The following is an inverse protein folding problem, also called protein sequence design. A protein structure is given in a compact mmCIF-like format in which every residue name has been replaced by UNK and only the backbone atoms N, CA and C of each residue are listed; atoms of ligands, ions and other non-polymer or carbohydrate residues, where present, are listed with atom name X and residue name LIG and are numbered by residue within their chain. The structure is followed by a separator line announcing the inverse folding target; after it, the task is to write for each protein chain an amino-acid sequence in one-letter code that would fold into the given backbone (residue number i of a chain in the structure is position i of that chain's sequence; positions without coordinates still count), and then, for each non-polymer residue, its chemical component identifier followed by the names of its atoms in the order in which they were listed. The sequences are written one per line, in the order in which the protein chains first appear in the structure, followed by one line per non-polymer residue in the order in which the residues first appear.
data_IF_664596245399
#
_entry.id   IF_664596245399
#
_cell.length_a   1.000
_cell.length_b   1.000
_cell.length_c   1.000
_cell.angle_alpha   90.00
_cell.angle_beta   90.00
_cell.angle_gamma   90.00
#
_symmetry.space_group_name_H-M   'P 1'
#
loop_
_entity.id
_entity.type
_entity.pdbx_description
1 polymer ?
#
# COMPACT_ATOMS: atom_id res chain seq x y z
N UNK A 1 -44.16 0.99 6.56
CA UNK A 1 -43.68 1.62 7.86
C UNK A 1 -42.90 0.74 8.38
N UNK A 2 -43.22 -0.48 8.73
CA UNK A 2 -42.10 -1.54 9.59
C UNK A 2 -40.98 -1.55 9.39
N UNK A 3 -40.76 -2.04 8.00
CA UNK A 3 -38.99 -2.32 7.21
C UNK A 3 -38.55 -1.03 7.26
N UNK A 4 -39.42 -0.12 6.40
CA UNK A 4 -38.50 1.77 6.79
C UNK A 4 -38.10 2.06 8.04
N UNK A 5 -38.84 1.59 9.25
CA UNK A 5 -38.59 2.08 10.41
C UNK A 5 -37.17 0.93 11.11
N UNK A 6 -37.04 -0.20 10.96
CA UNK A 6 -36.10 -0.95 10.94
C UNK A 6 -35.06 -0.62 10.07
N UNK A 7 -35.05 0.00 9.07
CA UNK A 7 -33.86 0.11 8.08
C UNK A 7 -32.73 1.39 8.51
N UNK A 8 -34.02 2.36 9.27
CA UNK A 8 -33.80 3.74 9.90
C UNK A 8 -32.64 3.52 11.13
N UNK A 9 -33.50 2.42 11.68
CA UNK A 9 -32.84 1.83 13.27
C UNK A 9 -31.36 1.31 12.88
N UNK A 10 -31.32 0.95 12.08
CA UNK A 10 -30.09 -0.28 11.94
C UNK A 10 -28.74 0.84 11.59
N UNK A 11 -29.32 2.08 10.39
CA UNK A 11 -28.34 3.31 10.50
C UNK A 11 -27.94 3.94 11.72
N UNK A 12 -29.20 4.50 12.41
CA UNK A 12 -29.07 5.26 13.40
C UNK A 12 -27.89 4.02 14.36
N UNK A 13 -27.80 3.02 14.90
CA UNK A 13 -27.29 2.35 15.16
C UNK A 13 -25.43 2.21 15.09
N UNK A 14 -25.51 1.76 13.52
CA UNK A 14 -24.42 1.62 12.73
C UNK A 14 -23.01 2.93 12.95
N UNK A 15 -24.27 4.25 12.98
CA UNK A 15 -23.67 5.71 12.95
C UNK A 15 -22.71 5.52 14.40
N UNK A 16 -23.94 4.98 15.73
CA UNK A 16 -23.11 5.12 16.67
C UNK A 16 -22.05 4.62 17.49
N UNK A 17 -21.92 3.16 16.66
CA UNK A 17 -20.90 2.43 16.70
C UNK A 17 -19.85 2.98 16.16
N UNK A 18 -19.38 3.38 14.71
CA UNK A 18 -18.53 4.17 13.90
C UNK A 18 -18.31 5.46 15.44
N UNK A 19 -18.91 6.41 15.87
CA UNK A 19 -18.60 7.43 16.76
C UNK A 19 -17.16 6.88 17.59
N UNK A 20 -17.82 5.59 18.15
CA UNK A 20 -17.03 5.40 19.24
C UNK A 20 -15.91 4.92 18.87
N UNK A 21 -15.29 4.31 17.63
CA UNK A 21 -14.08 3.89 17.20
C UNK A 21 -13.00 4.93 16.84
N UNK A 22 -13.95 5.92 16.33
CA UNK A 22 -13.20 7.31 15.96
C UNK A 22 -12.30 8.07 17.05
N UNK A 23 -13.30 8.23 18.18
CA UNK A 23 -12.76 8.73 19.72
C UNK A 23 -11.46 7.96 19.99
N UNK A 24 -11.14 6.87 19.91
CA UNK A 24 -9.91 5.68 20.26
C UNK A 24 -8.88 5.70 19.33
N UNK A 25 -9.01 6.28 17.81
CA UNK A 25 -8.39 6.71 17.06
C UNK A 25 -7.55 8.01 16.81
N UNK A 26 -8.14 8.58 17.60
CA UNK A 26 -7.52 10.37 17.94
C UNK A 26 -8.06 11.62 17.21
N UNK A 27 -9.33 10.66 16.27
CA UNK A 27 -9.77 11.68 15.16
C UNK A 27 -10.32 12.61 16.27
N UNK A 28 -9.90 13.88 16.71
CA UNK A 28 -10.61 14.96 17.08
C UNK A 28 -11.61 15.16 16.01
N UNK A 29 -13.18 15.25 16.67
CA UNK A 29 -14.17 15.48 15.86
C UNK A 29 -13.95 16.96 15.27
N UNK A 30 -13.85 17.12 14.46
CA UNK A 30 -13.41 17.96 13.52
C UNK A 30 -14.59 17.53 12.26
N UNK A 31 -14.84 18.79 11.63
CA UNK A 31 -16.18 18.99 10.55
C UNK A 31 -15.95 18.00 9.23
N UNK A 32 -15.90 16.94 9.70
CA UNK A 32 -15.78 15.49 8.49
C UNK A 32 -16.79 15.31 7.71
N UNK A 33 -17.15 16.01 5.98
CA UNK A 33 -18.45 15.22 5.52
C UNK A 33 -17.75 14.08 5.24
N UNK A 34 -19.26 13.03 4.61
CA UNK A 34 -19.33 12.02 4.56
C UNK A 34 -19.61 11.67 2.75
N UNK A 35 -18.82 11.30 2.01
CA UNK A 35 -19.89 10.75 0.78
C UNK A 35 -19.33 8.92 0.72
N UNK A 36 -20.32 8.12 0.26
CA UNK A 36 -19.91 6.60 0.18
C UNK A 36 -20.69 5.62 -0.77
N UNK A 37 -20.55 4.74 -0.98
CA UNK A 37 -20.63 3.93 -2.09
C UNK A 37 -20.99 2.09 -1.81
N UNK A 38 -21.70 1.70 -2.13
CA UNK A 38 -22.06 0.16 -1.19
C UNK A 38 -21.41 -0.72 -3.12
N UNK A 39 -20.43 -1.42 -2.48
CA UNK A 39 -20.01 -2.45 -3.36
C UNK A 39 -20.38 -4.24 -2.99
N UNK A 40 -20.79 -5.08 -3.93
CA UNK A 40 -21.06 -6.04 -4.17
C UNK A 40 -19.98 -6.81 -4.23
N UNK A 41 -19.82 -8.12 -2.97
CA UNK A 41 -18.70 -9.15 -2.93
C UNK A 41 -19.34 -10.15 -2.85
N UNK A 42 -18.30 -11.19 -3.15
CA UNK A 42 -18.87 -12.54 -3.81
C UNK A 42 -19.79 -13.21 -2.66
N UNK A 43 -20.06 -12.57 -1.35
CA UNK A 43 -20.67 -12.95 -0.35
C UNK A 43 -21.17 -12.49 0.76
N UNK A 44 -21.15 -10.70 0.11
CA UNK A 44 -21.44 -9.29 0.88
C UNK A 44 -21.42 -8.62 0.14
N UNK A 45 -22.61 -7.40 0.80
CA UNK A 45 -22.30 -5.70 0.13
C UNK A 45 -20.83 -5.27 1.58
N UNK A 46 -20.45 -4.52 1.10
CA UNK A 46 -19.60 -3.58 1.77
C UNK A 46 -19.75 -2.00 1.33
N UNK A 47 -19.41 -1.57 2.21
CA UNK A 47 -19.81 0.06 2.01
C UNK A 47 -18.85 0.75 2.57
N UNK A 48 -18.45 1.18 0.84
CA UNK A 48 -17.19 2.58 1.08
C UNK A 48 -16.86 3.87 1.30
N UNK A 49 -16.63 4.19 2.69
CA UNK A 49 -16.59 5.60 3.28
C UNK A 49 -15.39 6.63 2.83
N UNK A 50 -15.53 7.75 2.54
CA UNK A 50 -14.51 8.59 2.19
C UNK A 50 -15.12 9.82 3.61
N UNK A 51 -14.27 9.78 4.49
CA UNK A 51 -14.62 11.35 4.99
C UNK A 51 -13.65 12.96 4.80
N UNK A 52 -14.16 13.83 4.58
CA UNK A 52 -12.98 14.55 4.32
C UNK A 52 -13.59 16.15 4.41
N UNK A 53 -12.79 17.02 4.57
CA UNK A 53 -12.91 17.78 4.47
C UNK A 53 -14.22 19.14 3.76
N UNK A 54 -14.63 19.75 3.42
CA UNK A 54 -15.84 20.60 2.83
C UNK A 54 -14.98 21.13 1.46
N UNK A 55 -13.40 21.64 1.83
CA UNK A 55 -12.43 21.86 0.56
C UNK A 55 -12.12 21.12 -0.60
N UNK A 56 -12.43 19.91 0.00
CA UNK A 56 -11.63 18.38 -0.49
C UNK A 56 -12.62 17.39 -1.34
N UNK A 57 -14.02 18.18 -1.59
CA UNK A 57 -15.15 17.15 -2.02
C UNK A 57 -14.74 16.24 -3.43
N UNK A 58 -13.89 17.27 -4.51
CA UNK A 58 -13.49 16.49 -5.53
C UNK A 58 -12.70 15.48 -5.48
N UNK A 59 -11.62 15.32 -3.80
CA UNK A 59 -10.79 14.37 -4.18
C UNK A 59 -11.92 13.47 -3.71
N UNK A 60 -12.57 13.58 -2.52
CA UNK A 60 -13.11 12.52 -1.96
C UNK A 60 -14.10 11.80 -3.14
N UNK A 61 -14.72 12.25 -3.81
CA UNK A 61 -15.65 11.33 -5.01
C UNK A 61 -14.44 10.74 -5.73
N UNK A 62 -13.41 11.34 -6.20
CA UNK A 62 -12.54 10.26 -6.76
C UNK A 62 -11.68 9.50 -5.74
N UNK A 63 -11.90 9.63 -4.92
CA UNK A 63 -10.86 8.60 -3.63
C UNK A 63 -12.10 7.61 -3.89
N UNK A 64 -13.64 8.00 -3.46
CA UNK A 64 -14.52 7.37 -3.28
C UNK A 64 -14.65 6.04 -4.78
N UNK A 65 -14.52 6.48 -5.71
CA UNK A 65 -14.48 5.94 -7.10
C UNK A 65 -13.17 5.25 -7.17
N UNK A 66 -12.30 5.37 -6.75
CA UNK A 66 -11.03 4.25 -7.06
C UNK A 66 -11.30 3.32 -6.00
N UNK A 67 -11.25 3.37 -4.88
CA UNK A 67 -11.69 2.56 -3.45
C UNK A 67 -12.77 1.80 -4.12
N UNK A 68 -14.11 2.25 -4.00
CA UNK A 68 -14.98 0.94 -4.62
C UNK A 68 -14.71 0.05 -5.77
N UNK A 69 -13.87 0.44 -6.94
CA UNK A 69 -13.28 -0.36 -7.84
C UNK A 69 -11.74 -1.57 -7.22
N UNK A 70 -11.24 -0.89 -6.65
CA UNK A 70 -9.91 -1.33 -5.82
C UNK A 70 -10.60 -2.12 -5.11
N UNK A 71 -11.69 -2.37 -4.26
CA UNK A 71 -12.01 -3.38 -3.32
C UNK A 71 -12.59 -4.49 -4.25
N UNK A 72 -13.26 -4.70 -5.20
CA UNK A 72 -14.17 -5.34 -6.21
C UNK A 72 -12.53 -6.18 -6.98
N UNK A 73 -12.03 -5.69 -7.46
CA UNK A 73 -10.50 -6.02 -7.43
C UNK A 73 -9.91 -7.10 -6.88
N UNK A 74 -9.49 -6.45 -5.61
CA UNK A 74 -8.58 -6.82 -4.63
C UNK A 74 -9.21 -7.88 -3.95
N UNK A 75 -10.47 -8.45 -3.75
CA UNK A 75 -11.49 -10.38 -3.58
C UNK A 75 -11.02 -10.58 -4.63
N UNK A 76 -10.86 -10.36 -6.16
CA UNK A 76 -10.82 -11.05 -7.05
C UNK A 76 -8.95 -11.22 -7.05
N UNK A 77 -8.42 -10.60 -6.72
CA UNK A 77 -7.17 -10.73 -6.99
C UNK A 77 -6.31 -11.61 -5.72
N UNK A 78 -6.51 -11.26 -4.87
CA UNK A 78 -6.05 -12.41 -3.62
C UNK A 78 -6.94 -13.79 -3.36
N UNK A 79 -8.17 -14.20 -4.06
CA UNK A 79 -8.41 -15.02 -4.04
C UNK A 79 -9.40 -15.56 -3.17
N UNK A 80 -9.76 -15.23 -1.76
CA UNK A 80 -10.34 -15.17 -0.80
C UNK A 80 -11.25 -13.79 -0.29
N UNK A 81 -12.54 -14.21 -0.03
CA UNK A 81 -13.26 -13.40 0.87
C UNK A 81 -13.24 -12.14 1.14
N UNK A 82 -13.74 -10.98 0.92
CA UNK A 82 -13.51 -10.05 1.77
C UNK A 82 -13.41 -10.49 3.82
N UNK A 83 -12.32 -10.20 4.34
CA UNK A 83 -12.07 -10.55 5.82
C UNK A 83 -13.46 -10.34 7.03
N UNK A 84 -13.71 -11.30 7.66
CA UNK A 84 -15.11 -11.52 8.37
C UNK A 84 -14.85 -10.43 9.94
N UNK A 85 -13.94 -9.48 9.82
CA UNK A 85 -13.44 -9.25 11.51
C UNK A 85 -13.17 -7.47 11.05
N UNK A 86 -13.61 -6.40 10.78
CA UNK A 86 -13.53 -5.33 11.82
C UNK A 86 -15.11 -5.21 12.35
N UNK A 87 -15.17 -5.59 13.43
CA UNK A 87 -16.18 -4.92 14.51
C UNK A 87 -17.26 -5.19 14.17
N UNK A 88 -18.02 -6.83 13.54
CA UNK A 88 -19.12 -7.28 12.65
C UNK A 88 -19.74 -6.17 11.62
N UNK A 89 -19.25 -5.13 10.94
CA UNK A 89 -19.66 -4.17 10.36
C UNK A 89 -18.73 -4.25 8.95
N UNK A 90 -19.76 -4.08 8.09
CA UNK A 90 -18.53 -3.97 6.31
C UNK A 90 -18.53 -2.74 6.00
N UNK A 91 -17.66 -2.53 6.20
CA UNK A 91 -16.95 -0.74 5.42
C UNK A 91 -15.10 -1.14 5.08
N UNK A 92 -14.64 0.07 4.03
CA UNK A 92 -13.90 0.54 4.18
C UNK A 92 -14.03 1.91 4.48
N UNK A 93 -13.33 2.27 5.39
CA UNK A 93 -13.25 3.83 5.61
C UNK A 93 -12.00 4.47 5.07
N UNK A 94 -11.89 5.34 4.38
CA UNK A 94 -10.83 6.74 3.94
C UNK A 94 -11.19 7.58 4.51
N UNK A 95 -9.69 8.21 5.01
CA UNK A 95 -10.01 9.47 6.11
C UNK A 95 -8.91 10.63 5.37
N UNK A 96 -9.34 11.42 4.94
CA UNK A 96 -8.58 13.04 4.49
C UNK A 96 -7.83 13.31 5.50
N UNK A 97 -6.20 13.04 5.60
CA UNK A 97 -5.51 13.26 6.25
C UNK A 97 -4.64 14.42 5.89
N UNK A 98 -4.10 15.30 7.70
CA UNK A 98 -3.19 16.12 7.09
C UNK A 98 -1.79 15.74 7.06
N UNK A 99 -0.51 15.86 5.88
CA UNK A 99 0.45 14.88 6.50
C UNK A 99 1.30 15.24 7.75
N UNK A 100 1.13 16.36 8.26
CA UNK A 100 1.69 16.62 9.92
C UNK A 100 0.68 15.66 10.57
N UNK A 101 -0.18 15.26 10.39
CA UNK A 101 -0.99 14.44 11.39
C UNK A 101 -0.83 13.20 11.27
N UNK A 102 -0.47 12.33 9.94
CA UNK A 102 0.12 10.25 9.74
C UNK A 102 1.50 10.44 9.81
N UNK A 103 2.35 11.66 9.48
CA UNK A 103 3.79 11.56 9.54
C UNK A 103 4.32 11.02 7.83
N UNK A 104 3.35 9.99 7.28
CA UNK A 104 3.82 9.81 6.34
C UNK A 104 2.80 10.23 4.97
N UNK A 105 2.34 9.36 3.74
CA UNK A 105 1.52 9.80 2.71
C UNK A 105 0.40 9.06 2.98
N UNK A 106 0.31 7.97 3.43
CA UNK A 106 -0.79 6.81 3.57
C UNK A 106 -0.29 6.00 4.58
N UNK A 107 -1.03 5.48 5.33
CA UNK A 107 -1.61 4.43 6.43
C UNK A 107 -2.80 3.90 6.63
N UNK A 108 -2.56 2.51 6.82
CA UNK A 108 -3.61 1.63 7.07
C UNK A 108 -3.74 1.68 8.80
N UNK A 109 -4.41 1.94 9.49
CA UNK A 109 -4.76 1.53 11.21
C UNK A 109 -5.57 0.85 11.47
N UNK A 110 -5.50 -0.51 11.21
CA UNK A 110 -6.69 -1.35 12.00
C UNK A 110 -8.20 -0.84 11.45
N UNK A 111 -8.50 -1.13 13.04
CA UNK A 111 -9.91 -0.56 13.34
C UNK A 111 -10.55 0.98 12.64
N UNK A 112 -9.20 1.72 12.26
CA UNK A 112 -9.40 3.09 12.40
C UNK A 112 -9.26 3.84 10.94
N UNK A 113 -9.05 2.97 10.23
CA UNK A 113 -9.34 2.52 8.61
C UNK A 113 -7.91 3.52 7.79
N UNK A 114 -8.76 3.88 7.20
CA UNK A 114 -7.36 3.92 5.72
C UNK A 114 -7.41 5.81 5.76
N UNK A 115 -5.92 6.22 6.18
CA UNK A 115 -5.61 7.75 6.23
C UNK A 115 -4.61 8.10 5.28
N UNK A 116 -5.24 8.95 4.08
CA UNK A 116 -4.36 9.42 3.38
C UNK A 116 -4.35 11.02 3.39
N UNK A 117 -3.21 11.42 3.00
CA UNK A 117 -3.36 13.21 2.26
C UNK A 117 -3.73 13.38 1.26
N UNK A 118 -4.70 14.59 1.39
CA UNK A 118 -5.19 14.84 -0.23
C UNK A 118 -4.38 15.40 -0.81
N UNK A 119 -3.69 16.63 -0.23
CA UNK A 119 -2.62 16.80 -0.67
C UNK A 119 -1.34 16.33 -1.09
N UNK A 120 -0.76 15.50 -1.54
CA UNK A 120 0.70 14.52 -1.67
C UNK A 120 1.32 16.01 -2.51
N UNK A 121 2.54 16.05 -1.92
CA UNK A 121 3.47 16.74 -2.80
C UNK A 121 3.66 16.74 -3.99
N UNK A 122 3.12 15.55 -4.81
CA UNK A 122 3.51 15.01 -5.82
C UNK A 122 2.40 14.67 -6.46
N UNK A 123 2.39 13.96 -7.97
CA UNK A 123 0.89 13.82 -8.65
C UNK A 123 0.25 12.69 -8.32
N UNK A 124 -1.26 13.34 -8.59
CA UNK A 124 -2.41 12.56 -7.73
C UNK A 124 -2.07 11.24 -8.59
N UNK A 125 -1.68 10.69 -9.24
CA UNK A 125 -1.13 9.50 -9.39
C UNK A 125 -0.57 8.62 -8.48
N UNK A 126 0.13 9.39 -7.81
CA UNK A 126 1.07 8.76 -6.46
C UNK A 126 -0.04 8.29 -5.48
N UNK A 127 -1.00 9.02 -4.99
CA UNK A 127 -1.92 9.28 -4.03
C UNK A 127 -2.60 7.70 -4.35
N UNK A 128 -2.88 7.48 -5.40
CA UNK A 128 -3.58 6.43 -5.81
C UNK A 128 -2.99 4.99 -5.88
N UNK A 129 -1.63 5.09 -6.29
CA UNK A 129 -1.04 4.08 -5.77
C UNK A 129 -0.53 3.52 -4.39
N UNK A 130 -0.95 4.43 -3.98
CA UNK A 130 -0.58 4.85 -2.24
C UNK A 130 -1.76 4.11 -1.50
N UNK A 131 -2.81 4.96 -2.13
CA UNK A 131 -4.15 4.37 -1.64
C UNK A 131 -4.50 2.56 -2.35
N UNK A 132 -3.91 2.16 -3.28
CA UNK A 132 -4.00 0.90 -3.75
C UNK A 132 -3.15 -0.01 -2.70
N UNK A 133 -2.25 0.44 -1.71
CA UNK A 133 -1.03 -0.72 -0.77
C UNK A 133 -1.91 -0.88 0.40
N UNK A 134 -2.68 0.61 0.90
CA UNK A 134 -3.04 0.59 2.24
C UNK A 134 -4.79 -0.26 1.81
N UNK A 135 -5.42 -0.13 0.95
CA UNK A 135 -6.32 -0.58 0.40
C UNK A 135 -6.01 -2.36 0.87
N UNK A 136 -4.84 -2.81 0.08
CA UNK A 136 -4.03 -3.91 -0.16
C UNK A 136 -4.12 -4.72 1.49
N UNK A 137 -3.53 -3.72 2.53
CA UNK A 137 -3.64 -4.73 4.17
C UNK A 137 -4.39 -4.69 4.20
N UNK A 138 -6.21 -4.72 3.77
CA UNK A 138 -7.43 -5.38 4.32
C UNK A 138 -7.25 -6.86 4.10
N UNK A 139 -6.73 -7.56 3.00
CA UNK A 139 -6.27 -8.64 2.78
C UNK A 139 -4.97 -9.03 3.12
N UNK A 140 -4.07 -8.42 3.03
CA UNK A 140 -2.71 -8.99 3.27
C UNK A 140 -2.02 -8.58 4.60
N UNK A 141 -2.71 -8.03 5.40
CA UNK A 141 -2.96 -7.72 6.80
C UNK A 141 -3.61 -9.35 7.57
N UNK A 142 -4.71 -9.33 7.11
CA UNK A 142 -5.61 -9.50 7.96
C UNK A 142 -5.42 -10.86 8.57
N UNK A 143 -4.65 -11.24 8.38
CA UNK A 143 -4.38 -12.98 8.85
C UNK A 143 -2.02 -12.89 8.97
N UNK A 144 -1.32 -11.04 9.49
CA UNK A 144 -0.38 -11.33 9.35
C UNK A 144 -0.11 -10.76 10.82
N UNK A 145 0.72 -11.41 11.54
CA UNK A 145 1.61 -10.59 13.02
C UNK A 145 2.60 -9.44 12.48
N UNK A 146 2.79 -8.65 13.22
CA UNK A 146 3.69 -7.64 13.09
C UNK A 146 5.33 -8.38 12.65
N UNK A 147 5.12 -9.76 13.56
CA UNK A 147 6.68 -10.16 13.08
C UNK A 147 6.33 -11.00 11.62
N UNK A 148 5.38 -11.20 11.01
CA UNK A 148 5.60 -11.27 9.59
C UNK A 148 5.55 -10.38 8.36
N UNK A 149 5.78 -9.25 9.10
CA UNK A 149 6.07 -7.93 8.58
C UNK A 149 5.70 -8.50 6.77
N UNK A 150 6.39 -8.93 6.26
CA UNK A 150 7.35 -9.08 5.10
C UNK A 150 6.18 -10.01 4.01
N UNK A 151 5.14 -10.76 4.67
CA UNK A 151 3.92 -10.73 4.26
C UNK A 151 2.56 -10.17 3.90
N UNK A 152 2.57 -9.13 5.09
CA UNK A 152 1.90 -8.13 4.92
C UNK A 152 2.18 -7.15 3.86
N UNK A 153 3.48 -6.75 3.97
CA UNK A 153 4.04 -5.53 3.12
C UNK A 153 4.12 -5.93 1.91
N UNK A 154 5.32 -6.72 1.86
CA UNK A 154 5.27 -7.84 0.15
C UNK A 154 4.13 -8.02 -0.34
N UNK A 155 2.71 -8.32 -0.12
CA UNK A 155 1.79 -8.22 -0.55
C UNK A 155 0.79 -7.22 -1.16
N UNK A 156 0.87 -6.27 0.17
CA UNK A 156 0.14 -5.05 -0.19
C UNK A 156 0.64 -4.66 -1.15
N UNK A 157 2.24 -4.66 -1.50
CA UNK A 157 2.49 -3.89 -2.79
C UNK A 157 2.54 -4.53 -4.14
N UNK A 158 2.40 -5.80 -3.73
CA UNK A 158 2.17 -6.89 -5.26
C UNK A 158 0.69 -6.74 -5.48
N UNK A 159 -0.57 -6.76 -4.44
CA UNK A 159 -1.72 -6.19 -4.69
C UNK A 159 -2.12 -5.26 -5.25
N UNK A 160 -1.37 -4.30 -4.37
CA UNK A 160 -1.59 -2.51 -5.25
C UNK A 160 -1.18 -2.67 -7.10
N UNK A 161 -0.11 -2.91 -6.95
CA UNK A 161 0.70 -3.32 -8.52
C UNK A 161 -0.49 -4.35 -9.49
N UNK A 162 -1.21 -4.99 -9.05
CA UNK A 162 -2.22 -6.12 -9.87
C UNK A 162 -2.94 -5.68 -10.05
N UNK A 163 -4.16 -4.88 -9.07
CA UNK A 163 -4.95 -3.80 -9.13
C UNK A 163 -4.86 -2.36 -9.95
N UNK A 164 -4.35 -1.83 -9.71
CA UNK A 164 -3.35 -0.72 -11.04
C UNK A 164 -3.12 -1.28 -12.09
N UNK A 165 -3.09 -2.46 -12.66
CA UNK A 165 -2.49 -2.67 -13.67
C UNK A 165 -4.37 -3.62 -14.76
N UNK A 166 -4.97 -4.00 -13.50
CA UNK A 166 -6.59 -4.32 -13.57
C UNK A 166 -7.15 -2.72 -14.22
N UNK A 167 -7.08 -2.02 -13.39
CA UNK A 167 -7.41 -0.56 -13.71
C UNK A 167 -7.30 0.03 -14.54
N UNK A 168 -6.14 -0.77 -15.47
CA UNK A 168 -5.47 0.25 -16.91
C UNK A 168 -4.78 1.27 -16.54
N UNK A 169 -3.47 1.25 -14.85
CA UNK A 169 -2.99 2.37 -14.30
C UNK A 169 -1.80 1.83 -14.31
N UNK A 170 -1.59 1.63 -15.76
CA UNK A 170 0.20 0.74 -15.65
C UNK A 170 1.12 2.09 -15.05
N UNK A 171 1.08 3.07 -15.24
CA UNK A 171 1.97 4.49 -15.08
C UNK A 171 1.98 4.16 -13.12
N UNK A 172 1.02 3.99 -12.53
CA UNK A 172 0.87 3.93 -11.16
C UNK A 172 1.54 2.75 -10.37
N UNK A 173 1.03 1.51 -11.75
CA UNK A 173 1.71 -0.20 -11.42
C UNK A 173 3.14 -0.25 -11.52
N UNK A 174 4.06 0.43 -12.13
CA UNK A 174 5.14 0.72 -12.88
C UNK A 174 6.10 1.66 -11.50
N UNK A 175 5.07 2.79 -11.30
CA UNK A 175 5.87 3.16 -10.11
C UNK A 175 6.24 2.71 -8.96
N UNK A 176 4.95 2.13 -8.38
CA UNK A 176 5.21 1.13 -6.80
C UNK A 176 6.01 -0.03 -7.13
N UNK A 177 6.02 -0.45 -8.52
CA UNK A 177 7.53 -1.76 -8.74
C UNK A 177 8.36 -1.24 -8.49
N UNK A 178 8.76 0.31 -9.28
CA UNK A 178 10.40 0.87 -9.24
C UNK A 178 10.91 1.40 -8.07
N UNK A 179 9.63 2.06 -7.16
CA UNK A 179 10.37 2.31 -6.03
C UNK A 179 10.99 1.66 -5.27
N UNK A 180 10.56 0.16 -5.31
CA UNK A 180 10.73 -1.13 -4.23
C UNK A 180 12.23 -1.36 -4.98
N UNK A 181 11.88 -1.61 -6.25
CA UNK A 181 13.02 -2.50 -6.75
C UNK A 181 14.58 -1.82 -6.79
N UNK A 182 14.22 -0.58 -7.27
CA UNK A 182 15.62 0.50 -6.80
C UNK A 182 16.30 0.61 -5.63
N UNK A 183 15.40 0.50 -4.11
CA UNK A 183 15.65 0.61 -3.26
C UNK A 183 16.50 -0.74 -2.55
N UNK A 184 15.76 -1.90 -2.98
CA UNK A 184 16.43 -3.15 -3.19
C UNK A 184 17.45 -3.19 -3.83
N UNK A 185 17.66 -3.13 -4.60
CA UNK A 185 18.95 -2.63 -5.56
C UNK A 185 20.48 -2.25 -4.81
N UNK A 186 19.61 -1.25 -4.38
CA UNK A 186 20.61 0.29 -3.78
C UNK A 186 20.93 -0.52 -2.24
N UNK A 187 20.21 -1.35 -2.08
CA UNK A 187 20.48 -2.12 -0.60
C UNK A 187 21.37 -2.92 -0.43
N UNK A 188 20.91 -4.47 -1.46
CA UNK A 188 21.29 -5.63 -1.27
C UNK A 188 22.45 -6.29 -0.98
N UNK A 189 23.48 -5.49 -0.87
CA UNK A 189 24.93 -5.57 -1.00
C UNK A 189 25.57 -4.86 0.51
N UNK A 190 24.75 -4.52 0.76
CA UNK A 190 24.81 -3.60 2.57
C UNK A 190 24.08 -4.06 3.66
N UNK A 191 22.88 -4.08 3.22
CA UNK A 191 21.69 -4.10 4.10
C UNK A 191 20.70 -5.79 4.42
N UNK A 192 21.69 -6.48 3.48
CA UNK A 192 20.63 -7.63 3.48
C UNK A 192 20.50 -8.86 4.52
N UNK A 193 19.37 -9.18 4.78
CA UNK A 193 18.47 -10.42 5.67
C UNK A 193 17.43 -10.70 5.48
N UNK A 194 17.50 -12.21 5.91
CA UNK A 194 16.35 -12.98 5.69
C UNK A 194 15.14 -12.21 5.96
N UNK A 195 14.01 -12.63 5.32
CA UNK A 195 12.43 -11.91 5.57
C UNK A 195 11.78 -12.20 6.72
N UNK A 196 12.52 -13.64 7.51
CA UNK A 196 11.61 -14.11 8.02
C UNK A 196 12.44 -13.27 9.95
N UNK A 197 13.56 -12.40 9.52
CA UNK A 197 13.95 -11.22 10.21
C UNK A 197 13.90 -9.75 10.49
N UNK A 198 13.00 -10.06 9.45
CA UNK A 198 12.21 -8.50 9.04
C UNK A 198 11.38 -7.87 10.56
N UNK A 199 11.61 -7.57 11.69
CA UNK A 199 10.54 -7.52 12.52
C UNK A 199 11.06 -6.37 13.12
N UNK A 200 9.81 -5.11 13.76
CA UNK A 200 9.84 -3.83 14.07
C UNK A 200 8.94 -4.26 15.77
N UNK A 201 9.79 -3.78 16.86
CA UNK A 201 10.99 -2.61 16.57
C UNK A 201 12.13 -3.05 17.29
N UNK A 202 12.92 -2.63 16.57
CA UNK A 202 14.62 -3.28 16.23
C UNK A 202 15.59 -2.76 15.36
N UNK A 203 14.94 -2.37 14.24
CA UNK A 203 15.32 -2.15 12.83
C UNK A 203 15.95 -0.55 12.43
N UNK A 204 16.87 -0.17 11.97
CA UNK A 204 17.11 0.96 11.34
C UNK A 204 15.80 1.66 10.36
N UNK A 205 15.62 2.70 10.16
CA UNK A 205 14.98 3.09 8.96
C UNK A 205 15.23 2.52 8.01
N UNK A 206 16.68 2.26 8.05
CA UNK A 206 17.28 2.44 6.25
C UNK A 206 16.95 0.93 5.95
N UNK A 207 16.88 -0.20 7.10
CA UNK A 207 16.50 -1.60 7.07
C UNK A 207 15.47 -1.74 7.32
N UNK A 208 14.32 -0.71 7.55
CA UNK A 208 12.95 -0.56 7.07
C UNK A 208 12.55 -0.67 5.93
N UNK A 209 13.34 0.33 5.60
CA UNK A 209 12.53 0.57 3.95
C UNK A 209 13.46 -0.36 2.98
N UNK A 210 14.48 -0.74 3.64
CA UNK A 210 14.82 -2.21 2.70
C UNK A 210 14.18 -3.61 2.67
N UNK A 211 13.35 -3.79 4.32
CA UNK A 211 13.01 -5.01 4.37
C UNK A 211 11.32 -5.09 3.38
N UNK A 212 10.45 -3.84 2.87
CA UNK A 212 9.50 -3.21 2.25
C UNK A 212 10.29 -3.71 0.95
N UNK A 213 11.18 -3.39 0.36
CA UNK A 213 11.39 -3.12 -1.15
C UNK A 213 11.51 -4.77 -1.38
N UNK A 214 12.75 -5.44 -0.16
CA UNK A 214 12.72 -6.97 -0.08
C UNK A 214 11.77 -8.06 0.02
N UNK A 215 10.90 -7.37 0.16
CA UNK A 215 9.46 -8.17 0.40
C UNK A 215 8.85 -7.94 -0.73
N UNK A 216 8.55 -6.68 -1.44
CA UNK A 216 8.04 -6.80 -2.44
C UNK A 216 8.85 -7.36 -4.12
N UNK A 217 10.23 -7.16 -3.93
CA UNK A 217 10.57 -8.16 -4.53
C UNK A 217 10.77 -9.57 -4.52
N UNK A 218 10.79 -10.00 -3.72
CA UNK A 218 10.41 -11.19 -3.38
C UNK A 218 9.06 -11.80 -3.65
N UNK A 219 7.78 -11.50 -3.16
CA UNK A 219 6.46 -11.44 -3.68
C UNK A 219 6.37 -11.50 -5.45
N UNK A 220 6.89 -10.26 -5.66
CA UNK A 220 6.59 -10.27 -7.15
C UNK A 220 7.22 -11.59 -7.98
N UNK A 221 8.62 -12.20 -7.67
CA UNK A 221 9.41 -13.21 -8.01
C UNK A 221 8.48 -14.45 -7.44
N UNK A 222 7.51 -14.40 -6.68
CA UNK A 222 6.69 -15.73 -6.60
C UNK A 222 5.78 -15.56 -7.72
N UNK A 223 5.00 -14.21 -8.01
CA UNK A 223 3.95 -13.93 -8.84
C UNK A 223 4.65 -14.71 -10.67
N UNK A 224 5.70 -14.06 -11.31
CA UNK A 224 6.45 -14.21 -12.05
C UNK A 224 6.88 -15.59 -12.33
N UNK A 225 7.31 -16.73 -10.98
CA UNK A 225 7.70 -17.91 -11.24
C UNK A 225 6.15 -18.82 -11.36
N UNK A 226 5.43 -18.91 -10.48
CA UNK A 226 4.67 -19.62 -9.93
C UNK A 226 2.71 -19.27 -10.46
N UNK A 227 2.76 -17.68 -11.14
CA UNK A 227 1.66 -16.99 -11.42
C UNK A 227 0.79 -16.92 -10.18
N UNK A 228 -0.49 -16.04 -10.20
CA UNK A 228 -1.91 -15.43 -9.62
C UNK A 228 -2.55 -16.99 -8.89
N UNK A 229 -2.45 -17.45 -9.66
CA UNK A 229 -3.40 -18.56 -9.54
C UNK A 229 -3.12 -19.49 -7.77
N UNK A 230 -1.52 -19.78 -8.28
CA UNK A 230 -0.90 -20.61 -7.59
C UNK A 230 -1.00 -19.53 -6.11
N UNK A 231 -0.96 -17.84 -5.87
CA UNK A 231 -1.16 -16.99 -5.06
C UNK A 231 -2.22 -17.61 -4.40
N UNK A 232 -3.54 -17.17 -4.76
CA UNK A 232 -4.30 -17.55 -4.46
C UNK A 232 -5.14 -18.78 -4.20
N UNK A 233 -4.32 -19.86 -4.17
CA UNK A 233 -4.89 -21.30 -3.92
C UNK A 233 -3.92 -21.24 -2.36
N UNK A 234 -2.90 -20.41 -2.34
CA UNK A 234 -1.72 -20.49 -0.91
C UNK A 234 -2.76 -19.75 0.36
N UNK A 235 -3.21 -18.24 -0.43
CA UNK A 235 -4.26 -17.95 0.36
C UNK A 235 -5.60 -18.37 0.28
N UNK A 236 -6.06 -19.28 -0.21
CA UNK A 236 -7.31 -19.84 0.32
C UNK A 236 -6.64 -21.09 0.95
N UNK A 237 -5.96 -21.58 1.43
CA UNK A 237 -5.65 -22.94 1.97
C UNK A 237 -5.32 -21.91 3.41
N UNK A 238 -4.55 -20.68 3.92
CA UNK A 238 -4.11 -19.88 5.01
C UNK A 238 -5.50 -19.23 5.47
N UNK A 239 -6.33 -18.94 4.42
CA UNK A 239 -7.46 -18.43 4.73
C UNK A 239 -8.52 -19.90 5.48
N UNK A 240 -8.46 -20.60 5.21
CA UNK A 240 -9.23 -22.02 5.83
C UNK A 240 -8.66 -22.28 7.43
N UNK A 241 -7.54 -22.05 7.95
CA UNK A 241 -6.57 -22.14 8.75
C UNK A 241 -7.07 -20.85 9.83
N UNK A 242 -7.72 -21.56 11.11
CA UNK A 242 -7.79 -20.43 12.23
C UNK A 242 -7.04 -19.34 13.08
N UNK A 243 -5.49 -20.09 12.22
CA UNK A 243 -4.55 -19.49 12.99
C UNK A 243 -3.85 -18.16 12.43
N UNK A 244 -2.87 -17.49 12.41
CA UNK A 244 -1.74 -16.42 11.98
C UNK A 244 -1.08 -17.09 10.87
N UNK A 245 -0.63 -17.18 9.90
CA UNK A 245 0.60 -17.88 9.59
C UNK A 245 2.14 -17.51 9.68
N UNK A 246 2.84 -17.96 10.27
CA UNK A 246 4.23 -17.66 9.58
C UNK A 246 4.69 -17.93 8.93
N UNK A 247 5.84 -17.64 8.77
CA UNK A 247 6.97 -17.72 6.99
C UNK A 247 7.02 -19.12 6.87
N UNK A 248 7.35 -20.13 7.62
CA UNK A 248 6.99 -21.14 7.21
C UNK A 248 5.24 -21.61 6.77
N UNK A 249 4.92 -22.04 7.53
CA UNK A 249 3.28 -21.95 6.94
C UNK A 249 3.08 -21.81 6.00
N UNK A 250 3.10 -20.25 5.38
CA UNK A 250 2.88 -19.73 4.36
C UNK A 250 3.82 -20.67 3.27
N UNK A 251 4.91 -20.88 3.12
CA UNK A 251 5.79 -21.94 2.43
C UNK A 251 5.27 -23.26 2.39
N UNK A 252 4.99 -23.95 2.85
CA UNK A 252 4.27 -25.04 3.26
C UNK A 252 2.84 -24.79 2.47
N UNK A 253 2.17 -24.22 2.73
CA UNK A 253 0.53 -23.86 1.46
C UNK A 253 0.96 -23.89 0.41
N UNK A 254 2.27 -22.87 0.21
CA UNK A 254 2.79 -22.67 -1.42
C UNK A 254 3.27 -23.87 -1.98
N UNK A 255 4.38 -24.81 -1.25
CA UNK A 255 4.37 -26.09 -1.94
C UNK A 255 3.58 -27.03 -2.13
N UNK A 256 2.38 -27.39 -1.06
CA UNK A 256 1.15 -27.70 -1.39
C UNK A 256 0.28 -27.43 -2.92
N UNK A 257 0.05 -26.02 -2.68
CA UNK A 257 -0.52 -25.46 -4.35
C UNK A 257 0.55 -25.87 -5.38
N UNK A 258 1.76 -25.46 -5.60
CA UNK A 258 2.64 -25.75 -6.70
C UNK A 258 3.19 -27.39 -6.82
N UNK A 259 3.00 -27.96 -5.74
CA UNK A 259 3.15 -29.81 -5.58
C UNK A 259 4.48 -30.25 -5.72
N UNK A 260 5.28 -29.39 -5.42
CA UNK A 260 7.08 -29.44 -5.12
C UNK A 260 7.64 -28.48 -3.89
N UNK A 261 8.66 -29.27 -3.65
CA UNK A 261 9.13 -28.27 -2.38
C UNK A 261 10.00 -26.68 -2.85
N UNK A 262 10.01 -25.90 -1.78
CA UNK A 262 10.42 -24.98 -2.37
C UNK A 262 11.57 -23.98 -1.58
N UNK A 263 12.43 -25.28 -0.52
CA UNK A 263 13.84 -24.76 -0.28
C UNK A 263 14.61 -23.78 -1.00
N UNK A 264 14.77 -24.26 -1.88
CA UNK A 264 15.85 -23.46 -2.84
C UNK A 264 15.06 -22.14 -3.42
N UNK A 265 14.04 -21.89 -3.39
CA UNK A 265 13.45 -20.04 -3.57
C UNK A 265 13.45 -19.69 -2.16
N UNK A 266 13.18 -20.14 -1.27
CA UNK A 266 12.91 -19.64 0.26
C UNK A 266 14.48 -19.17 0.85
N UNK A 267 15.00 -20.27 0.45
CA UNK A 267 16.62 -19.86 0.78
C UNK A 267 17.19 -18.33 0.54
N UNK A 268 17.69 -17.47 1.76
CA UNK A 268 18.53 -16.55 1.36
C UNK A 268 17.56 -15.41 1.41
N UNK A 269 16.42 -15.63 0.88
CA UNK A 269 15.44 -14.59 0.56
C UNK A 269 14.31 -15.24 1.64
N UNK A 270 13.89 -15.32 2.37
CA UNK A 270 12.83 -15.99 3.46
C UNK A 270 13.73 -15.88 4.86
N UNK A 271 14.28 -17.45 4.73
CA UNK A 271 14.92 -18.07 5.37
C UNK A 271 16.59 -18.00 5.35
N UNK A 272 17.38 -18.15 6.04
CA UNK A 272 19.31 -18.21 6.42
C UNK A 272 19.06 -19.43 5.50
N UNK A 273 20.32 -18.84 4.33
CA UNK A 273 20.73 -19.72 3.53
C UNK A 273 21.75 -18.64 2.51
N UNK A 274 21.89 -19.67 1.32
CA UNK A 274 22.33 -19.27 0.46
C UNK A 274 21.01 -18.94 -1.24
N UNK A 275 21.19 -17.83 -1.80
CA UNK A 275 20.49 -17.38 -2.84
C UNK A 275 20.80 -18.59 -3.82
N UNK A 276 19.46 -19.38 -3.83
CA UNK A 276 19.48 -20.75 -4.79
C UNK A 276 18.56 -20.08 -6.39
N UNK A 277 17.52 -19.17 -5.76
CA UNK A 277 16.80 -18.52 -6.99
C UNK A 277 17.23 -17.17 -6.95
N UNK A 278 18.21 -16.65 -8.17
CA UNK A 278 18.49 -14.97 -8.18
C UNK A 278 17.32 -14.42 -9.14
N UNK A 279 16.62 -13.33 -8.57
CA UNK A 279 15.72 -12.71 -9.73
C UNK A 279 16.57 -11.58 -10.16
N UNK A 280 16.96 -12.13 -11.53
CA UNK A 280 17.42 -11.36 -12.49
C UNK A 280 17.20 -10.12 -13.12
N UNK A 281 15.59 -9.87 -12.98
CA UNK A 281 14.72 -8.57 -13.38
C UNK A 281 14.66 -7.61 -12.46
N UNK A 282 15.32 -7.73 -11.26
CA UNK A 282 15.69 -6.34 -10.60
C UNK A 282 16.99 -5.70 -11.15
N UNK A 283 17.99 -6.62 -10.84
CA UNK A 283 19.17 -6.27 -11.72
C UNK A 283 18.79 -5.77 -13.42
N UNK A 284 18.35 -5.91 -14.01
CA UNK A 284 17.94 -5.58 -15.28
C UNK A 284 17.43 -4.21 -15.24
N UNK A 285 16.27 -4.34 -14.48
CA UNK A 285 15.51 -2.94 -13.85
C UNK A 285 16.30 -1.89 -13.48
N UNK A 286 17.69 -2.28 -12.67
CA UNK A 286 18.15 -1.35 -12.25
C UNK A 286 19.07 -0.43 -13.22
N UNK A 287 19.56 -1.75 -14.07
CA UNK A 287 20.33 -0.92 -15.05
C UNK A 287 20.03 -0.46 -16.31
N UNK A 288 18.55 -0.93 -16.36
CA UNK A 288 17.71 0.08 -17.19
C UNK A 288 17.43 1.19 -16.94
N UNK A 289 16.60 1.32 -15.42
CA UNK A 289 16.51 2.77 -15.24
C UNK A 289 17.98 3.74 -14.73
N UNK A 290 18.93 3.06 -14.65
CA UNK A 290 20.33 3.96 -14.71
C UNK A 290 20.35 4.49 -16.17
N UNK A 291 20.95 3.76 -17.07
CA UNK A 291 20.74 3.85 -18.30
C UNK A 291 19.71 5.30 -18.76
N UNK A 292 18.45 5.22 -18.37
CA UNK A 292 17.69 5.59 -18.83
C UNK A 292 17.78 7.37 -18.10
N UNK A 293 18.06 7.86 -16.94
CA UNK A 293 17.75 8.08 -16.21
C UNK A 293 19.50 9.60 -16.47
N UNK A 294 20.48 8.63 -16.87
CA UNK A 294 21.47 9.44 -17.56
C UNK A 294 21.59 9.84 -18.56
N UNK A 295 20.81 9.33 -19.71
CA UNK A 295 20.45 9.70 -20.84
C UNK A 295 19.26 10.79 -21.03
N UNK A 296 18.54 10.56 -20.15
CA UNK A 296 17.96 11.74 -19.99
C UNK A 296 18.52 13.28 -19.25
N UNK A 297 19.00 12.74 -18.43
CA UNK A 297 19.65 14.09 -17.79
C UNK A 297 20.61 14.32 -18.61
N UNK A 298 21.46 13.65 -19.93
CA UNK A 298 22.25 14.34 -20.44
C UNK A 298 21.34 14.82 -21.39
N UNK A 299 20.21 14.46 -21.79
CA UNK A 299 19.37 15.48 -23.02
C UNK A 299 18.57 16.56 -22.52
N UNK A 300 18.48 16.70 -21.09
CA UNK A 300 18.14 17.92 -20.22
C UNK A 300 19.48 19.01 -20.65
N UNK A 301 20.22 18.71 -19.99
CA UNK A 301 21.65 19.40 -20.01
C UNK A 301 21.92 19.77 -21.27
N UNK A 302 21.83 19.23 -21.97
CA UNK A 302 22.10 19.82 -23.51
C UNK A 302 21.07 20.96 -24.08
N UNK A 303 19.65 20.29 -23.70
CA UNK A 303 18.69 21.67 -23.98
C UNK A 303 18.90 22.77 -22.91
N UNK A 304 19.45 22.53 -22.49
CA UNK A 304 19.68 24.00 -21.31
C UNK A 304 20.50 24.47 -21.99
N UNK A 305 21.68 23.78 -22.59
CA UNK A 305 23.11 24.69 -22.65
C UNK A 305 22.45 25.06 -24.06
N UNK A 306 21.44 24.22 -25.06
CA UNK A 306 21.77 24.87 -26.10
C UNK A 306 19.97 25.70 -26.52
N UNK A 307 19.44 26.38 -25.38
CA UNK A 307 18.01 26.70 -25.15
C UNK A 307 17.94 27.87 -26.60
N UNK A 308 19.19 28.82 -26.61
CA UNK A 308 18.85 29.99 -27.92
C UNK A 308 19.13 29.26 -29.00
N UNK A 309 19.25 28.12 -29.48
CA UNK A 309 19.77 27.30 -30.61
C UNK A 309 19.33 26.41 -31.38
N UNK A 310 18.37 25.54 -30.38
CA UNK A 310 17.81 24.34 -30.75
C UNK A 310 15.88 24.74 -31.93
N UNK A 311 15.64 24.20 -32.24
CA UNK A 311 14.18 24.08 -32.50
C UNK A 311 13.61 23.58 -30.93
N UNK A 312 13.20 24.38 -30.43
CA UNK A 312 12.23 24.43 -28.40
C UNK A 312 11.42 23.51 -29.21
N UNK A 313 10.44 23.85 -30.42
CA UNK A 313 9.65 22.26 -30.63
C UNK A 313 10.13 20.88 -30.58
N UNK A 314 11.08 20.68 -31.21
CA UNK A 314 11.70 19.27 -31.01
C UNK A 314 12.11 18.79 -30.02
N UNK A 315 12.94 19.24 -29.54
CA UNK A 315 13.52 19.08 -28.14
C UNK A 315 12.51 19.12 -27.20
N UNK A 316 11.16 20.04 -26.69
CA UNK A 316 10.43 20.04 -25.91
C UNK A 316 9.57 18.93 -26.12
N UNK A 317 9.24 18.61 -27.32
CA UNK A 317 8.44 17.27 -27.34
C UNK A 317 9.12 16.06 -26.97
N UNK A 318 9.98 15.65 -27.48
CA UNK A 318 10.85 14.67 -27.16
C UNK A 318 11.65 14.29 -25.86
N UNK A 319 11.74 15.41 -25.09
CA UNK A 319 12.00 15.66 -23.77
C UNK A 319 10.79 15.09 -23.13
N UNK A 320 10.03 15.63 -22.96
CA UNK A 320 8.60 15.22 -22.72
C UNK A 320 8.15 14.06 -23.13
N UNK A 321 7.98 13.34 -24.20
CA UNK A 321 8.06 12.12 -24.02
C UNK A 321 9.21 11.35 -23.27
N UNK A 322 10.31 11.56 -23.69
CA UNK A 322 11.37 10.85 -22.54
C UNK A 322 10.94 10.44 -20.99
N UNK A 323 10.46 11.58 -20.54
CA UNK A 323 10.04 11.97 -19.38
C UNK A 323 9.01 11.01 -19.12
N UNK A 324 7.77 11.33 -19.70
CA UNK A 324 6.89 10.53 -19.47
C UNK A 324 7.21 8.47 -20.25
N UNK A 325 7.83 8.56 -21.00
CA UNK A 325 8.32 6.98 -21.12
C UNK A 325 8.76 6.55 -19.80
N UNK A 326 9.81 7.52 -19.29
CA UNK A 326 10.92 7.24 -17.91
C UNK A 326 9.96 7.07 -16.74
N UNK A 327 8.67 7.77 -17.13
CA UNK A 327 7.99 7.77 -15.79
C UNK A 327 6.86 6.56 -15.49
N UNK A 328 6.58 6.13 -16.82
CA UNK A 328 5.34 4.93 -17.20
C UNK A 328 6.62 3.56 -17.20
N UNK A 329 7.79 3.68 -16.79
CA UNK A 329 8.72 2.30 -16.34
C UNK A 329 9.35 2.11 -17.55
N UNK A 330 8.99 2.70 -19.07
CA UNK A 330 9.64 1.93 -20.11
C UNK A 330 10.88 2.82 -20.75
N UNK A 331 11.34 2.21 -19.40
CA UNK A 331 13.08 2.91 -19.66
C UNK A 331 13.98 3.14 -20.89
N UNK A 332 13.67 1.56 -21.71
CA UNK A 332 13.96 1.74 -22.81
C UNK A 332 13.73 2.73 -24.08
N UNK A 333 12.43 3.19 -23.67
CA UNK A 333 12.17 4.36 -24.57
C UNK A 333 12.48 5.06 -24.50
N UNK A 334 12.25 5.68 -23.14
CA UNK A 334 12.86 6.63 -22.77
C UNK A 334 14.06 6.84 -23.60
N UNK A 335 15.23 6.28 -23.08
CA UNK A 335 16.26 6.35 -23.45
C UNK A 335 16.51 6.42 -25.15
N UNK A 336 15.99 6.00 -26.05
CA UNK A 336 15.21 6.66 -27.35
C UNK A 336 15.31 7.55 -27.10
N UNK A 337 14.09 8.48 -26.55
CA UNK A 337 13.81 9.88 -26.58
C UNK A 337 14.54 10.66 -26.21
N UNK A 338 15.13 10.37 -25.32
CA UNK A 338 16.29 11.56 -25.41
C UNK A 338 17.36 11.28 -26.11
N UNK A 339 17.85 9.91 -26.90
CA UNK A 339 18.86 10.17 -27.33
C UNK A 339 18.13 10.81 -28.83
N UNK A 340 16.90 11.04 -29.50
CA UNK A 340 16.43 11.71 -30.02
C UNK A 340 16.79 13.25 -30.24
N UNK A 341 16.26 13.90 -28.71
CA UNK A 341 16.95 15.00 -28.42
C UNK A 341 18.29 15.60 -29.17
N UNK A 342 19.28 14.78 -28.30
CA UNK A 342 20.85 14.68 -29.15
C UNK A 342 20.63 14.91 -30.08
N UNK A 343 20.49 13.62 -30.80
CA UNK A 343 21.22 13.33 -32.13
C UNK A 343 20.27 13.98 -33.10
N UNK A 344 18.65 14.00 -33.40
CA UNK A 344 17.67 15.08 -34.43
C UNK A 344 17.94 15.98 -34.16
N UNK A 345 17.26 16.70 -32.75
CA UNK A 345 17.30 17.94 -33.03
C UNK A 345 18.86 18.90 -32.94
N UNK A 346 19.81 17.99 -32.66
CA UNK A 346 20.89 18.96 -32.44
C UNK A 346 21.31 18.98 -33.94
N UNK A 347 21.33 17.85 -35.19
CA UNK A 347 22.05 18.09 -35.84
C UNK A 347 21.10 19.22 -37.14
N UNK A 348 20.15 19.72 -36.29
CA UNK A 348 19.45 20.42 -37.62
C UNK A 348 19.97 22.03 -37.82
N UNK A 349 21.42 21.44 -36.79
CA UNK A 349 22.25 23.00 -37.27
C UNK A 349 23.12 22.77 -38.81
N UNK A 350 23.35 22.07 -39.15
CA UNK A 350 24.32 21.24 -40.31
C UNK A 350 23.07 21.62 -41.68
N UNK A 351 23.12 23.18 -42.32
CA UNK A 351 22.45 23.48 -43.62
C UNK A 351 23.43 22.45 -44.67
N UNK A 352 22.57 22.18 -45.70
CA UNK A 352 22.91 21.09 -46.42
C UNK A 352 24.31 21.27 -46.88
N UNK A 353 25.14 20.45 -46.19
CA UNK A 353 26.10 19.92 -47.53
C UNK A 353 25.54 18.62 -48.52
N UNK A 354 25.23 19.23 -49.55
CA UNK A 354 24.67 17.60 -51.01
C UNK A 354 25.04 16.25 -50.19
N UNK A 355 24.63 15.38 -50.26
CA UNK A 355 24.19 13.98 -50.52
C UNK A 355 22.86 13.56 -50.38
N UNK A 356 22.58 13.59 -51.75
CA UNK A 356 21.61 12.39 -52.56
C UNK A 356 21.45 11.21 -52.04
N UNK A 357 20.68 10.61 -51.39
CA UNK A 357 19.48 9.58 -51.71
C UNK A 357 18.61 9.00 -51.46
N UNK A 358 17.25 8.76 -52.89
CA UNK A 358 15.73 8.60 -52.72
C UNK A 358 15.30 7.72 -51.96
N UNK A 359 13.71 8.59 -51.61
CA UNK A 359 12.34 7.66 -51.39
C UNK A 359 11.89 6.89 -52.24
N UNK A 360 11.29 5.90 -51.60
CA UNK A 360 10.29 4.94 -51.75
C UNK A 360 9.16 4.44 -51.18
N UNK A 361 7.91 4.62 -51.13
CA UNK A 361 7.03 4.75 -50.14
C UNK A 361 5.97 3.34 -50.56
N UNK A 362 4.95 3.38 -49.96
CA UNK A 362 3.72 2.84 -50.14
C UNK A 362 3.20 1.29 -49.28
N UNK A 363 2.01 1.30 -48.51
CA UNK A 363 0.99 2.01 -48.24
C UNK A 363 -0.40 0.64 -48.10
N UNK A 364 -1.18 0.32 -47.08
CA UNK A 364 -2.91 0.09 -47.39
C UNK A 364 -3.25 -1.07 -46.63
N UNK A 365 -4.10 -0.84 -45.66
CA UNK A 365 -5.45 -1.37 -45.43
C UNK A 365 -5.94 -2.51 -46.02
N UNK A 366 -7.11 -2.81 -45.50
CA UNK A 366 -8.13 -3.11 -44.56
C UNK A 366 -9.25 -5.05 -45.00
N UNK A 367 -9.93 -4.57 -43.66
CA UNK A 367 -11.21 -5.04 -43.34
C UNK A 367 -11.68 -6.79 -43.00
N UNK A 368 -13.02 -6.82 -42.82
CA UNK A 368 -14.22 -7.48 -42.01
C UNK A 368 -13.95 -7.92 -40.47
N UNK A 369 -15.18 -7.98 -39.72
CA UNK A 369 -16.85 -8.37 -39.72
C UNK A 369 -16.81 -9.49 -39.65
N UNK A 370 -17.51 -10.36 -39.13
CA UNK A 370 -18.67 -10.26 -37.90
C UNK A 370 -19.56 -11.63 -38.03
N UNK A 371 -20.87 -11.89 -36.79
CA UNK A 371 -21.27 -12.43 -36.75
C UNK A 371 -21.12 -14.17 -36.11
N UNK A 372 -22.07 -15.04 -35.35
CA UNK A 372 -23.33 -15.04 -35.19
C UNK A 372 -23.60 -15.95 -33.55
N UNK A 373 -24.52 -15.87 -33.54
CA UNK A 373 -25.29 -16.65 -32.02
C UNK A 373 -25.28 -18.12 -31.79
N UNK A 374 -25.81 -18.28 -30.93
CA UNK A 374 -27.34 -19.34 -30.48
C UNK A 374 -27.45 -19.39 -28.82
N UNK A 375 -28.96 -19.72 -28.49
CA UNK A 375 -29.42 -19.61 -27.31
C UNK A 375 -29.49 -21.62 -27.22
N UNK A 376 -29.85 -22.34 -26.26
CA UNK A 376 -30.71 -21.55 -25.12
C UNK A 376 -30.92 -22.71 -24.20
N UNK A 377 -31.80 -22.80 -22.58
CA UNK A 377 -32.23 -23.36 -21.59
C UNK A 377 -32.54 -24.54 -20.97
N UNK A 378 -33.36 -24.98 -20.11
CA UNK A 378 -32.77 -24.80 -18.62
C UNK A 378 -33.20 -26.39 -17.91
N UNK A 379 -32.90 -25.44 -16.46
CA UNK A 379 -33.35 -26.92 -15.20
C UNK A 379 -33.46 -26.53 -14.24
N UNK A 380 -34.84 -26.99 -13.78
CA UNK A 380 -35.52 -26.56 -12.56
C UNK A 380 -34.95 -27.46 -11.47
N UNK A 381 -35.61 -27.23 -9.77
CA UNK A 381 -35.96 -27.85 -9.02
C UNK A 381 -34.94 -28.24 -7.37
N UNK A 382 -35.10 -27.57 -6.41
CA UNK A 382 -36.22 -28.19 -4.88
C UNK A 382 -35.12 -28.45 -3.91
N UNK A 383 -34.33 -27.33 -3.02
CA UNK A 383 -35.58 -27.05 -1.91
C UNK A 383 -34.99 -28.28 -0.64
N UNK A 384 -34.84 -27.06 0.87
CA UNK A 384 -35.20 -27.78 2.17
C UNK A 384 -33.91 -28.07 2.85
N UNK A 385 -33.46 -27.41 4.15
CA UNK A 385 -33.56 -27.53 4.94
C UNK A 385 -33.57 -26.53 6.08
N UNK A 386 -33.92 -25.89 7.29
CA UNK A 386 -34.03 -24.93 8.17
C UNK A 386 -33.08 -25.64 9.76
N UNK A 387 -32.72 -24.96 10.42
CA UNK A 387 -33.01 -25.05 12.25
C UNK A 387 -31.89 -25.47 12.90
N UNK A 388 -30.60 -24.32 13.24
CA UNK A 388 -30.01 -24.56 14.18
C UNK A 388 -29.00 -23.77 14.49
N UNK A 389 -29.50 -21.89 15.32
CA UNK A 389 -28.98 -20.92 15.14
C UNK A 389 -29.57 -20.47 16.22
N UNK A 390 -30.04 -21.23 17.25
CA UNK A 390 -30.81 -20.10 18.49
C UNK A 390 -30.28 -20.28 19.74
N UNK A 391 -28.83 -21.21 19.72
CA UNK A 391 -28.60 -21.56 21.48
C UNK A 391 -27.11 -20.76 21.38
N UNK A 392 -26.26 -20.73 20.49
CA UNK A 392 -24.93 -19.60 20.56
C UNK A 392 -25.06 -18.25 20.94
N UNK A 393 -25.53 -17.19 20.67
CA UNK A 393 -25.43 -16.31 20.78
C UNK A 393 -25.51 -15.31 22.28
N UNK A 394 -26.16 -16.48 23.52
CA UNK A 394 -25.89 -16.14 24.92
C UNK A 394 -24.78 -16.06 25.97
N UNK A 395 -23.96 -17.14 24.65
CA UNK A 395 -22.73 -17.72 25.43
C UNK A 395 -21.66 -16.89 25.32
N UNK A 396 -21.39 -16.12 23.93
CA UNK A 396 -20.81 -15.33 23.38
C UNK A 396 -20.19 -14.05 24.03
N UNK A 397 -22.21 -13.18 24.53
CA UNK A 397 -22.00 -12.09 24.82
C UNK A 397 -21.47 -12.04 26.40
N UNK A 398 -21.81 -13.40 27.33
CA UNK A 398 -21.34 -13.75 28.33
C UNK A 398 -19.61 -13.42 28.33
N UNK A 399 -18.88 -14.12 27.52
CA UNK A 399 -17.58 -14.05 27.57
C UNK A 399 -17.14 -12.60 26.92
N UNK A 400 -17.52 -12.12 25.90
CA UNK A 400 -17.34 -10.49 25.93
C UNK A 400 -17.30 -9.77 27.07
N UNK A 401 -18.52 -9.98 27.80
CA UNK A 401 -17.74 -8.82 28.70
C UNK A 401 -17.35 -9.55 29.76
N UNK A 402 -16.98 -10.91 30.05
CA UNK A 402 -16.04 -10.99 31.01
C UNK A 402 -14.55 -10.70 30.75
N UNK A 403 -14.17 -11.03 29.40
CA UNK A 403 -13.02 -10.15 28.73
C UNK A 403 -12.71 -8.45 28.83
N UNK A 404 -13.87 -7.75 28.39
CA UNK A 404 -14.01 -6.25 28.73
C UNK A 404 -13.45 -5.91 30.22
N UNK A 405 -13.86 -6.54 31.36
CA UNK A 405 -14.25 -6.61 32.95
C UNK A 405 -12.63 -6.82 33.13
N UNK A 406 -11.73 -7.75 32.19
CA UNK A 406 -10.50 -7.96 32.95
C UNK A 406 -9.45 -7.68 32.37
N UNK A 407 -9.19 -6.70 31.23
CA UNK A 407 -8.49 -5.68 30.31
C UNK A 407 -7.48 -4.63 31.62
N UNK A 408 -6.28 -4.59 32.13
CA UNK A 408 -5.37 -4.04 33.18
C UNK A 408 -5.85 -2.33 32.71
N UNK A 409 -6.27 -1.42 33.35
CA UNK A 409 -7.09 -0.45 33.36
C UNK A 409 -5.78 0.73 33.54
N UNK A 410 -4.60 0.41 33.86
CA UNK A 410 -3.49 1.37 34.06
C UNK A 410 -2.65 1.78 32.78
N UNK A 411 -3.72 3.25 32.18
CA UNK A 411 -3.14 4.07 31.37
C UNK A 411 -2.55 5.15 32.17
N UNK A 412 -1.66 4.76 33.00
CA UNK A 412 -0.95 6.11 33.94
C UNK A 412 0.24 6.23 33.16
N UNK A 413 -0.18 7.77 32.76
CA UNK A 413 0.61 8.88 32.19
C UNK A 413 0.99 10.08 33.59
N UNK A 414 2.01 10.76 33.28
CA UNK A 414 1.68 12.32 33.39
C UNK A 414 2.36 13.15 32.95
N UNK A 415 1.21 14.37 32.34
CA UNK A 415 1.56 15.02 31.57
C UNK A 415 2.46 15.86 32.23
N UNK A 416 3.80 15.88 31.46
CA UNK A 416 4.91 16.89 32.36
C UNK A 416 4.21 18.53 32.23
N UNK A 417 4.40 18.96 32.84
CA UNK A 417 4.19 20.76 32.87
C UNK A 417 5.52 21.28 32.32
N UNK A 418 4.81 22.37 32.21
CA UNK A 418 5.96 23.14 30.68
C UNK A 418 7.45 23.25 32.29
N UNK A 419 6.71 24.14 33.33
CA UNK A 419 7.79 24.54 34.45
C UNK A 419 8.60 23.25 35.06
N UNK A 420 8.57 22.14 34.17
CA UNK A 420 9.69 20.97 34.84
C UNK A 420 10.23 20.62 33.20
N UNK A 421 9.80 21.19 32.02
CA UNK A 421 10.70 20.65 31.09
C UNK A 421 12.24 20.71 31.11
N UNK A 422 12.84 21.48 32.27
CA UNK A 422 14.17 21.42 32.50
C UNK A 422 15.05 20.47 33.42
N UNK A 423 13.62 19.86 33.88
CA UNK A 423 14.29 18.64 34.64
C UNK A 423 14.09 17.61 33.74
N UNK A 424 13.98 16.95 32.23
CA UNK A 424 14.05 16.34 31.41
C UNK A 424 15.63 16.32 30.61
N UNK A 425 15.94 14.82 31.19
CA UNK A 425 17.48 14.75 31.01
C UNK A 425 18.01 15.21 29.18
N UNK A 426 19.10 15.83 29.10
CA UNK A 426 19.78 16.43 27.90
C UNK A 426 19.67 15.41 26.61
N UNK A 427 19.76 13.97 26.96
CA UNK A 427 20.07 12.69 26.25
C UNK A 427 18.23 12.37 26.21
N UNK A 428 17.03 12.73 26.86
CA UNK A 428 16.27 11.85 26.80
C UNK A 428 15.46 11.91 25.47
N UNK A 429 15.66 10.79 25.15
CA UNK A 429 15.10 10.39 23.21
C UNK A 429 13.40 10.20 23.79
N UNK A 430 12.86 10.30 22.68
CA UNK A 430 11.31 10.18 22.16
C UNK A 430 11.63 8.82 22.05
N UNK A 431 11.05 7.71 22.22
CA UNK A 431 11.05 5.89 21.75
C UNK A 431 10.46 5.80 20.57
N UNK A 432 9.87 6.22 19.97
CA UNK A 432 8.85 6.07 18.73
C UNK A 432 9.56 6.67 17.87
N UNK A 433 9.69 7.97 17.70
CA UNK A 433 10.66 8.79 16.79
C UNK A 433 11.76 8.79 16.86
N UNK A 434 12.75 8.71 17.64
CA UNK A 434 14.12 8.73 18.04
C UNK A 434 14.36 10.67 18.30
N UNK A 435 13.27 11.25 18.15
CA UNK A 435 14.22 12.94 17.93
C UNK A 435 14.56 13.05 19.58
N UNK A 436 15.12 13.70 20.05
CA UNK A 436 15.80 14.36 21.21
C UNK A 436 14.13 15.34 21.92
N UNK A 437 14.07 14.79 23.43
CA UNK A 437 12.69 15.40 23.83
C UNK A 437 12.16 16.62 24.09
N UNK A 438 13.64 17.08 24.01
CA UNK A 438 14.01 18.39 23.89
C UNK A 438 13.75 19.16 22.72
N UNK A 439 13.83 18.94 21.80
CA UNK A 439 13.32 19.02 20.36
C UNK A 439 12.17 19.22 20.51
N UNK A 440 11.21 18.46 20.42
CA UNK A 440 9.66 18.33 20.71
C UNK A 440 9.22 19.25 21.42
N UNK A 441 9.70 19.56 22.52
CA UNK A 441 9.72 20.19 23.71
C UNK A 441 9.43 22.04 22.72
N UNK A 442 10.83 22.33 22.25
CA UNK A 442 10.93 23.34 21.27
C UNK A 442 10.00 23.47 20.07
N UNK A 443 9.46 22.59 20.02
CA UNK A 443 8.28 22.79 18.72
C UNK A 443 7.03 22.75 18.89
N UNK A 444 6.83 22.82 20.74
CA UNK A 444 5.27 23.10 21.11
C UNK A 444 4.46 21.91 21.42
N UNK A 445 5.72 20.53 21.49
CA UNK A 445 5.05 19.72 21.50
C UNK A 445 4.64 18.88 22.94
N UNK A 446 3.35 18.78 23.43
CA UNK A 446 3.13 18.25 24.94
C UNK A 446 3.91 16.77 24.70
N UNK A 447 4.43 16.91 26.34
CA UNK A 447 5.80 15.76 26.65
C UNK A 447 4.77 14.76 27.61
N UNK A 448 4.56 13.52 27.67
CA UNK A 448 4.28 12.86 28.75
C UNK A 448 5.33 11.73 29.03
N UNK A 449 5.20 11.33 30.41
CA UNK A 449 5.94 10.98 31.03
C UNK A 449 5.69 9.79 31.71
N UNK A 450 6.11 8.41 31.16
CA UNK A 450 5.29 6.49 31.80
C UNK A 450 5.62 7.08 33.06
N UNK A 451 4.39 6.44 33.97
CA UNK A 451 4.79 6.41 35.20
C UNK A 451 5.14 5.10 35.87
N UNK A 452 5.24 4.17 34.52
CA UNK A 452 6.02 2.64 35.27
C UNK A 452 7.64 2.64 34.61
N UNK A 453 7.76 3.06 33.19
CA UNK A 453 9.18 3.02 33.00
C UNK A 453 10.31 4.37 32.96
N UNK A 454 9.35 5.82 33.26
CA UNK A 454 10.24 7.04 33.46
C UNK A 454 9.97 7.50 31.59
N UNK A 455 10.53 6.83 30.75
CA UNK A 455 10.27 7.34 29.31
C UNK A 455 9.46 8.41 29.25
N UNK A 456 9.96 9.03 28.51
CA UNK A 456 8.94 10.52 27.92
C UNK A 456 8.88 10.02 26.04
N UNK A 457 7.37 10.69 25.85
CA UNK A 457 6.63 10.57 24.83
C UNK A 457 6.31 11.78 24.59
N UNK A 458 6.16 11.78 22.77
CA UNK A 458 5.49 12.92 22.70
C UNK A 458 3.55 12.67 22.92
N UNK A 459 2.71 13.69 23.81
CA UNK A 459 1.81 13.24 24.28
C UNK A 459 0.73 12.39 22.85
N UNK A 460 1.18 13.08 21.54
CA UNK A 460 0.39 12.15 20.77
C UNK A 460 0.69 10.39 20.40
N UNK A 461 2.06 10.47 20.47
CA UNK A 461 2.91 9.32 19.99
C UNK A 461 1.96 8.59 21.66
N UNK A 462 2.09 8.68 22.57
CA UNK A 462 1.98 7.61 23.45
C UNK A 462 0.26 7.89 23.31
N UNK A 463 -0.48 8.59 22.92
CA UNK A 463 -2.03 8.12 22.65
C UNK A 463 -2.01 7.63 21.57
N UNK A 464 -1.03 7.43 20.14
CA UNK A 464 -1.12 6.55 19.02
C UNK A 464 -0.69 5.15 19.50
N UNK A 465 0.25 4.69 20.63
CA UNK A 465 1.24 3.63 21.03
C UNK A 465 0.27 3.46 21.56
N UNK A 466 -0.21 4.23 23.00
CA UNK A 466 -1.21 3.38 23.66
C UNK A 466 -0.54 2.61 24.64
N UNK A 467 0.90 2.44 25.33
CA UNK A 467 1.44 1.54 25.91
C UNK A 467 2.77 1.61 26.46
N UNK A 468 3.41 2.16 27.42
CA UNK A 468 4.74 2.02 27.25
C UNK A 468 5.39 0.87 26.73
N UNK A 469 5.48 0.67 25.84
CA UNK A 469 5.98 -0.42 24.95
C UNK A 469 6.32 -1.89 25.86
N UNK A 470 5.23 -2.77 25.03
CA UNK A 470 5.79 -4.22 26.10
C UNK A 470 6.80 -4.72 25.43
N UNK A 471 7.87 -4.57 25.45
CA UNK A 471 9.20 -5.25 25.21
C UNK A 471 10.50 -4.25 25.33
N UNK A 472 10.21 -4.43 26.95
CA UNK A 472 12.05 -3.64 27.31
C UNK A 472 11.85 -2.17 27.64
N UNK A 473 11.49 -1.68 28.76
CA UNK A 473 11.69 -0.75 29.38
C UNK A 473 13.26 -0.13 29.55
N UNK A 474 14.28 0.09 28.83
CA UNK A 474 15.19 1.34 29.61
C UNK A 474 15.56 2.63 28.37
N UNK A 475 15.45 3.57 29.40
CA UNK A 475 15.99 4.67 28.86
C UNK A 475 17.33 4.65 28.14
#
# INVERSE_FOLDING_TARGET
MKKVIIAIIICIVSLQGVHAVHKSCGVAEENFNETYNEVELQNKNVTVIVHYFEKDKEWADRVLNFTSQAVILMEEITGVPYPPEHQGEYYVEVFGADKEAIGDFGVEIDECGIWITPTIGFSEEHNDAILAHEISHIWAGYKTTVDERWLAEGFANLYAHLVLLRMNRTYEAEWIKAQEFLVYCDGKSALDFPLDEFVYPGDTPRNIRFGYAKSMVFTYMIHENYGLETIQKTNHELWMKSEIPDSKEYKEAMEEAVGHNLDDLFSGWVFWGEYKVEFKEADEFSKGYDNAMSELSSAMRFSKENKDSLNDSCVDHNLEKAKLEFDAGHYNKSVEYSARVINECGKKRIGPSVIIVKQAEDESETYYESEDETEEHPGDEANTTLLIVGVCFVGIIVLIVLAILFLPKDRKHTVIKESDYYSIPEDAVEITTRENVRQLIIRDKRVVRCSKCGSYYSERGWNMYGKCIASGCRN
#
